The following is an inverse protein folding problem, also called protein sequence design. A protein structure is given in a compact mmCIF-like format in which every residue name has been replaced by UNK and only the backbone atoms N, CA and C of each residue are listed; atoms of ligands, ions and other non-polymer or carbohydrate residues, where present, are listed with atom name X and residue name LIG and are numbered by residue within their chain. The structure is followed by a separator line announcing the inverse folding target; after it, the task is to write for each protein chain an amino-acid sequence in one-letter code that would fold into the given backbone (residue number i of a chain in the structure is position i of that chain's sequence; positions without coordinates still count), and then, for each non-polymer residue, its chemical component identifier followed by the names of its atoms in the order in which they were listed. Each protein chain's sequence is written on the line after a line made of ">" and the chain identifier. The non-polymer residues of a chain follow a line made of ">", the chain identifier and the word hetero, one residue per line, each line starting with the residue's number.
data_IF_488311882572
#
_entry.id   IF_488311882572
#
_cell.length_a   1.000
_cell.length_b   1.000
_cell.length_c   1.000
_cell.angle_alpha   90.00
_cell.angle_beta   90.00
_cell.angle_gamma   90.00
#
_symmetry.space_group_name_H-M   'P 1'
#
loop_
_entity.id
_entity.type
_entity.pdbx_description
1 polymer ?
#
# COMPACT_ATOMS: atom_id res chain seq x y z
N UNK A 1 20.09 29.39 -35.64
CA UNK A 1 20.07 29.79 -34.16
C UNK A 1 19.36 29.51 -33.39
N UNK A 2 19.73 28.79 -31.95
CA UNK A 2 19.18 28.66 -31.29
C UNK A 2 20.41 28.35 -29.78
N UNK A 3 21.45 29.55 -29.72
CA UNK A 3 22.16 29.60 -28.16
C UNK A 3 21.19 29.67 -26.93
N UNK A 4 21.40 29.00 -26.17
CA UNK A 4 21.92 29.22 -24.55
C UNK A 4 21.53 28.34 -23.68
N UNK A 5 22.80 27.63 -23.28
CA UNK A 5 22.78 26.71 -22.17
C UNK A 5 22.72 27.56 -20.88
N UNK A 6 22.06 27.20 -19.99
CA UNK A 6 22.07 27.46 -18.29
C UNK A 6 21.73 26.89 -16.99
N UNK A 7 23.30 25.89 -16.42
CA UNK A 7 23.45 25.18 -15.55
C UNK A 7 22.76 24.97 -14.27
N UNK A 8 22.54 24.40 -13.55
CA UNK A 8 22.78 23.87 -12.50
C UNK A 8 22.90 22.54 -12.00
N UNK A 9 24.20 22.19 -11.96
CA UNK A 9 24.58 20.80 -11.25
C UNK A 9 24.36 20.68 -9.89
N UNK A 10 23.39 20.46 -9.02
CA UNK A 10 23.66 20.35 -8.11
C UNK A 10 24.94 19.21 -7.81
N UNK A 11 25.87 19.29 -7.34
CA UNK A 11 26.40 18.16 -6.55
C UNK A 11 25.60 17.37 -5.36
N UNK A 12 24.93 16.84 -5.37
CA UNK A 12 24.02 16.13 -4.62
C UNK A 12 24.93 14.91 -4.67
N UNK A 13 25.97 14.68 -3.67
CA UNK A 13 26.26 13.30 -3.52
C UNK A 13 25.35 12.10 -3.49
N UNK A 14 25.32 11.61 -4.90
CA UNK A 14 24.29 10.43 -4.24
C UNK A 14 25.02 9.68 -3.40
N UNK A 15 24.46 9.40 -2.00
CA UNK A 15 24.67 8.59 -1.04
C UNK A 15 24.24 7.70 -1.77
N UNK A 16 25.32 6.76 -1.64
CA UNK A 16 24.83 5.30 -2.29
C UNK A 16 23.74 4.74 -2.02
N UNK A 17 22.48 4.89 -2.72
CA UNK A 17 21.58 4.34 -2.01
C UNK A 17 21.57 3.43 -1.21
N UNK A 18 20.26 2.60 -0.49
CA UNK A 18 20.41 1.04 0.11
C UNK A 18 20.47 0.42 -1.05
N UNK A 19 20.98 -0.71 -0.85
CA UNK A 19 20.65 -2.09 -1.60
C UNK A 19 19.98 -1.94 -2.91
N UNK A 20 20.01 -2.87 -4.16
CA UNK A 20 18.74 -2.43 -5.07
C UNK A 20 18.16 -3.47 -4.54
N UNK A 21 17.87 -4.29 -3.45
CA UNK A 21 17.19 -5.49 -2.75
C UNK A 21 16.41 -5.01 -1.85
N UNK A 22 16.07 -3.46 -2.00
CA UNK A 22 15.11 -3.28 -0.99
C UNK A 22 14.46 -2.20 -1.38
N UNK A 23 14.37 -1.71 -3.02
CA UNK A 23 13.14 -1.59 -3.54
C UNK A 23 11.68 -1.97 -3.53
N UNK A 24 10.56 -1.63 -3.11
CA UNK A 24 9.37 -2.28 -2.92
C UNK A 24 8.76 -3.22 -4.02
N UNK A 25 9.04 -2.90 -5.37
CA UNK A 25 9.12 -3.69 -6.63
C UNK A 25 10.12 -4.72 -6.85
N UNK A 26 10.95 -4.91 -6.40
CA UNK A 26 12.09 -5.84 -6.20
C UNK A 26 12.05 -6.76 -5.13
N UNK A 27 11.77 -6.34 -3.69
CA UNK A 27 11.24 -6.69 -2.68
C UNK A 27 10.41 -7.35 -2.57
N UNK A 28 9.19 -6.94 -2.96
CA UNK A 28 7.43 -7.60 -2.87
C UNK A 28 7.09 -7.52 -3.98
N UNK A 29 7.98 -8.21 -5.46
CA UNK A 29 7.19 -8.04 -6.75
C UNK A 29 5.39 -9.03 -6.97
N UNK A 30 5.46 -9.67 -5.79
CA UNK A 30 3.80 -10.39 -5.51
C UNK A 30 2.31 -8.97 -5.06
N UNK A 31 3.35 -8.07 -4.49
CA UNK A 31 2.39 -7.08 -4.07
C UNK A 31 2.59 -5.89 -4.43
N UNK A 32 3.69 -5.49 -5.09
CA UNK A 32 3.85 -3.92 -5.94
C UNK A 32 3.57 -4.16 -7.49
N UNK A 33 2.83 -3.55 -8.02
CA UNK A 33 2.80 -3.44 -9.79
C UNK A 33 3.41 -1.79 -9.57
N UNK A 34 3.88 -1.76 -10.48
CA UNK A 34 3.92 -0.45 -11.43
C UNK A 34 2.70 0.24 -12.31
N UNK A 35 1.91 1.26 -11.97
CA UNK A 35 0.77 1.59 -12.74
C UNK A 35 1.53 2.75 -13.66
N UNK A 36 2.89 3.47 -13.08
CA UNK A 36 2.90 4.73 -13.64
C UNK A 36 4.30 5.07 -13.07
N UNK A 37 5.25 5.20 -14.20
CA UNK A 37 7.22 5.74 -13.81
C UNK A 37 7.36 6.86 -15.04
N UNK A 38 8.00 7.73 -14.23
CA UNK A 38 8.36 8.74 -14.80
C UNK A 38 9.19 9.79 -13.64
N UNK A 39 10.49 10.42 -14.55
CA UNK A 39 11.35 11.21 -13.45
C UNK A 39 10.92 11.96 -12.72
N UNK A 40 9.69 12.35 -11.80
CA UNK A 40 9.44 12.61 -10.94
C UNK A 40 7.81 12.22 -10.18
N UNK A 41 7.26 10.95 -10.74
CA UNK A 41 6.51 10.27 -9.79
C UNK A 41 6.63 9.10 -10.44
N UNK A 42 6.48 7.86 -8.93
CA UNK A 42 5.96 6.81 -9.16
C UNK A 42 4.89 6.09 -8.88
N UNK A 43 4.00 6.13 -9.25
CA UNK A 43 2.41 5.18 -8.73
C UNK A 43 2.67 3.67 -8.74
N UNK A 44 2.21 3.21 -7.42
CA UNK A 44 2.15 1.62 -7.30
C UNK A 44 0.55 1.31 -6.91
N UNK A 45 0.29 0.23 -7.40
CA UNK A 45 -0.80 -0.69 -6.83
C UNK A 45 -0.17 -1.54 -5.90
N UNK A 46 -0.50 -1.59 -5.05
CA UNK A 46 -0.35 -2.26 -3.94
C UNK A 46 -1.67 -3.16 -3.48
N UNK A 47 -1.08 -4.35 -4.00
CA UNK A 47 -2.11 -5.41 -2.99
C UNK A 47 -1.44 -6.83 -1.84
N UNK A 48 -2.27 -6.56 -0.75
CA UNK A 48 -1.78 -7.00 0.36
C UNK A 48 -2.94 -8.41 0.64
N UNK A 49 -3.09 -10.06 0.64
CA UNK A 49 -4.21 -10.23 1.12
C UNK A 49 -4.29 -10.48 2.93
N UNK A 50 -5.37 -11.01 3.26
CA UNK A 50 -5.62 -10.69 3.98
C UNK A 50 -4.75 -12.32 5.37
N UNK A 51 -4.10 -11.54 6.17
CA UNK A 51 -3.11 -12.51 7.03
C UNK A 51 -1.28 -12.59 5.74
N UNK A 52 -1.43 -11.96 5.16
CA UNK A 52 -0.62 -11.68 4.46
C UNK A 52 0.69 -10.86 5.20
N UNK A 53 1.59 -11.11 4.90
CA UNK A 53 2.81 -10.06 5.64
C UNK A 53 4.07 -10.04 4.70
N UNK A 54 3.83 -8.74 3.71
CA UNK A 54 4.95 -8.24 3.15
C UNK A 54 6.49 -8.51 3.00
N UNK A 55 6.85 -9.01 2.57
CA UNK A 55 8.61 -9.34 1.78
C UNK A 55 9.21 -7.43 2.53
N UNK A 56 10.05 -7.37 3.34
CA UNK A 56 10.38 -6.08 3.87
C UNK A 56 11.04 -5.41 3.07
N UNK A 57 11.01 -3.83 3.13
CA UNK A 57 11.58 -3.46 1.65
C UNK A 57 11.68 -2.05 2.67
N UNK A 58 12.07 -0.62 1.71
CA UNK A 58 12.19 0.77 1.86
C UNK A 58 11.10 1.54 1.32
N UNK A 59 10.73 2.57 1.50
CA UNK A 59 10.24 3.51 1.57
C UNK A 59 10.63 4.56 0.72
N UNK A 60 11.76 4.00 -0.47
CA UNK A 60 13.17 5.41 -0.33
C UNK A 60 12.76 6.68 -1.09
N UNK A 61 11.49 6.78 -1.73
CA UNK A 61 11.29 8.42 -1.38
C UNK A 61 9.52 8.18 -0.78
N UNK A 62 9.35 9.89 -0.54
CA UNK A 62 8.31 10.45 -0.11
C UNK A 62 7.44 10.46 -0.40
N UNK A 63 6.42 9.45 -0.13
CA UNK A 63 4.93 8.93 -0.38
C UNK A 63 3.81 9.50 0.37
N UNK A 64 2.85 9.12 -0.37
CA UNK A 64 1.51 9.13 0.02
C UNK A 64 0.50 7.81 -0.27
N UNK A 65 0.29 6.81 0.71
CA UNK A 65 -0.32 5.99 0.39
C UNK A 65 -1.71 6.37 0.89
N UNK A 66 -2.99 5.99 -0.43
CA UNK A 66 -4.14 5.89 -0.63
C UNK A 66 -4.83 4.58 0.10
N UNK A 67 -4.98 4.40 0.57
CA UNK A 67 -5.75 2.69 0.96
C UNK A 67 -7.59 2.94 0.42
N UNK A 68 -7.63 2.07 -0.58
CA UNK A 68 -8.94 1.86 -1.13
C UNK A 68 -9.99 0.69 -0.20
N UNK A 69 -9.07 -0.32 0.22
CA UNK A 69 -9.97 -1.24 1.17
C UNK A 69 -9.29 -1.49 2.75
N UNK A 70 -9.30 -0.71 3.20
CA UNK A 70 -9.01 -0.59 4.82
C UNK A 70 -9.25 -1.46 5.36
N UNK A 71 -8.08 -2.87 5.45
CA UNK A 71 -8.19 -3.71 6.64
C UNK A 71 -7.44 -3.41 7.70
N UNK A 72 -7.94 -4.29 8.90
CA UNK A 72 -6.89 -3.95 10.64
C UNK A 72 -5.48 -4.34 10.04
N UNK A 73 -4.84 -3.48 9.99
CA UNK A 73 -2.94 -3.98 9.73
C UNK A 73 -1.96 -3.67 10.66
N UNK A 74 -1.25 -4.45 10.47
CA UNK A 74 0.18 -4.09 11.80
C UNK A 74 1.29 -3.28 10.51
N UNK A 75 1.75 -2.10 10.83
CA UNK A 75 2.79 -1.82 10.43
C UNK A 75 4.13 -2.39 11.13
N UNK A 76 5.15 -2.82 10.85
CA UNK A 76 5.97 -3.85 11.52
C UNK A 76 7.65 -2.59 10.88
N UNK A 77 8.46 -2.17 11.74
CA UNK A 77 9.52 -1.49 11.56
C UNK A 77 10.60 -2.27 12.24
N UNK A 78 11.75 -2.03 10.94
CA UNK A 78 13.23 -2.91 11.09
C UNK A 78 13.92 -1.36 11.36
N UNK A 79 15.02 -1.96 11.57
CA UNK A 79 16.36 -0.85 11.55
C UNK A 79 17.34 -2.47 11.25
N UNK A 80 18.22 -2.01 10.27
CA UNK A 80 19.68 -2.34 9.45
C UNK A 80 20.87 -2.36 10.77
N UNK A 81 20.73 -3.30 11.53
CA UNK A 81 22.12 -3.55 12.71
C UNK A 81 23.03 -4.73 12.79
N UNK A 82 24.74 -3.87 12.12
CA UNK A 82 25.54 -5.40 11.59
C UNK A 82 25.08 -6.06 10.73
N UNK A 83 24.30 -5.11 9.73
CA UNK A 83 24.12 -5.49 8.52
C UNK A 83 22.65 -6.53 8.60
N UNK A 84 21.77 -7.00 9.75
CA UNK A 84 21.03 -7.50 9.69
C UNK A 84 20.02 -6.86 10.02
N UNK A 85 18.72 -6.82 9.12
CA UNK A 85 17.32 -6.59 9.50
C UNK A 85 16.65 -7.17 10.47
N UNK A 86 16.55 -6.04 11.73
CA UNK A 86 16.32 -6.56 12.74
C UNK A 86 15.07 -6.00 13.15
N UNK A 87 13.96 -6.53 13.59
CA UNK A 87 12.54 -6.54 14.00
C UNK A 87 12.18 -4.68 15.15
N UNK A 88 12.16 -3.69 15.12
CA UNK A 88 12.57 -2.29 16.00
C UNK A 88 10.61 -2.37 16.54
N UNK A 89 9.70 -2.69 16.26
CA UNK A 89 8.68 -2.53 16.40
C UNK A 89 7.37 -3.14 15.47
N UNK A 90 6.21 -3.62 16.24
CA UNK A 90 5.16 -3.45 15.41
C UNK A 90 3.70 -2.61 16.07
N UNK A 91 3.22 -1.79 15.33
CA UNK A 91 2.02 -1.15 15.39
C UNK A 91 0.28 -1.36 14.92
N UNK A 92 -0.57 -1.57 15.49
CA UNK A 92 -1.52 -1.90 14.87
C UNK A 92 -2.18 -0.75 14.25
N UNK A 93 -2.65 -0.73 12.81
CA UNK A 93 -3.31 0.70 12.16
C UNK A 93 -4.51 0.38 12.84
N UNK A 94 -5.28 0.86 12.54
CA UNK A 94 -6.76 0.64 12.73
C UNK A 94 -6.90 0.54 11.56
N UNK A 95 -8.55 -0.38 11.11
CA UNK A 95 -9.10 -0.93 9.46
C UNK A 95 -9.81 0.54 9.38
N UNK A 96 -9.70 0.84 8.06
CA UNK A 96 -10.82 1.98 7.67
C UNK A 96 -12.35 2.03 8.04
N UNK A 97 -13.15 2.49 7.86
CA UNK A 97 -14.61 2.56 8.35
C UNK A 97 -14.78 1.49 7.10
N UNK A 98 -15.65 0.04 7.96
CA UNK A 98 -16.53 -0.54 6.41
C UNK A 98 -17.22 0.25 5.96
N UNK A 99 -17.24 -0.26 4.82
CA UNK A 99 -17.42 0.26 3.55
C UNK A 99 -19.07 0.41 4.03
N UNK A 100 -19.87 1.88 3.81
CA UNK A 100 -21.39 2.04 4.02
C UNK A 100 -22.59 0.90 3.95
N UNK A 101 -21.68 -0.24 2.89
CA UNK A 101 -22.80 -1.08 2.13
C UNK A 101 -22.32 -2.98 2.95
N UNK A 102 -20.88 -2.56 3.79
CA UNK A 102 -20.59 -4.22 4.42
C UNK A 102 -21.71 -4.29 5.52
N UNK A 103 -22.30 -3.45 6.01
CA UNK A 103 -23.35 -4.06 6.57
C UNK A 103 -25.11 -3.78 5.83
N UNK A 104 -25.51 -5.30 5.53
CA UNK A 104 -26.26 -5.82 4.32
C UNK A 104 -26.20 -5.78 3.01
N UNK A 105 -25.67 -6.98 3.05
CA UNK A 105 -25.77 -7.28 1.46
C UNK A 105 -27.04 -7.52 0.95
N UNK A 106 -27.99 -6.69 0.17
CA UNK A 106 -28.97 -6.60 -0.29
C UNK A 106 -29.62 -7.81 -0.68
N UNK A 107 -28.86 -8.36 -1.04
CA UNK A 107 -28.81 -10.06 -1.76
C UNK A 107 -27.80 -11.27 -1.36
N UNK A 108 -28.48 -11.95 -1.09
CA UNK A 108 -28.33 -13.35 -0.20
C UNK A 108 -28.83 -13.76 -2.12
N UNK A 109 -27.99 -15.08 -2.77
CA UNK A 109 -28.23 -16.10 -3.74
C UNK A 109 -29.14 -16.52 -3.02
N UNK A 110 -30.39 -17.38 -2.92
CA UNK A 110 -30.72 -18.15 -2.96
C UNK A 110 -30.81 -19.09 -4.09
N UNK A 111 -30.64 -20.60 -3.87
CA UNK A 111 -30.63 -21.81 -4.14
C UNK A 111 -31.50 -21.63 -5.85
N UNK A 112 -32.70 -21.21 -5.40
CA UNK A 112 -34.08 -20.89 -6.45
C UNK A 112 -33.77 -19.54 -7.54
N UNK A 113 -32.96 -19.40 -7.68
CA UNK A 113 -32.89 -17.65 -8.79
C UNK A 113 -33.48 -16.75 -8.43
N UNK A 114 -34.37 -16.72 -6.99
CA UNK A 114 -35.24 -15.56 -6.94
C UNK A 114 -34.49 -14.85 -5.42
N UNK A 115 -34.50 -13.64 -5.62
CA UNK A 115 -34.54 -12.79 -4.38
C UNK A 115 -35.62 -12.22 -3.40
N UNK A 116 -35.18 -12.63 -2.20
CA UNK A 116 -36.32 -12.64 -0.86
C UNK A 116 -36.23 -10.64 -0.75
N UNK A 117 -37.69 -10.78 -0.35
CA UNK A 117 -38.06 -9.07 0.17
C UNK A 117 -37.45 -8.84 0.65
N UNK A 118 -37.08 -7.24 0.75
CA UNK A 118 -36.62 -6.27 1.84
C UNK A 118 -37.44 -6.43 2.93
N UNK A 119 -37.43 -7.21 3.51
CA UNK A 119 -37.59 -6.90 5.33
C UNK A 119 -36.70 -7.06 6.57
N UNK A 120 -36.17 -6.02 6.91
CA UNK A 120 -36.15 -5.22 8.28
C UNK A 120 -34.54 -6.28 9.15
N UNK A 121 -33.32 -6.53 8.33
CA UNK A 121 -32.30 -6.39 9.18
C UNK A 121 -30.83 -5.69 9.26
N UNK A 122 -31.13 -4.24 8.99
CA UNK A 122 -30.42 -2.99 9.09
C UNK A 122 -30.42 -2.54 10.67
N UNK A 123 -30.69 -2.78 11.87
CA UNK A 123 -30.65 -1.88 13.13
C UNK A 123 -29.08 -1.35 12.89
N UNK A 124 -29.14 0.08 12.57
CA UNK A 124 -27.83 0.60 12.56
C UNK A 124 -27.79 0.58 14.10
N UNK A 125 -26.80 0.22 14.91
CA UNK A 125 -26.75 0.25 16.68
C UNK A 125 -25.41 1.69 16.43
N UNK A 126 -26.31 2.95 17.04
CA UNK A 126 -25.53 4.19 16.95
C UNK A 126 -24.12 3.80 17.52
#
# INVERSE_FOLDING_TARGET
>A
MKLMLVALVLSGTVSAGPAPDLDAVVAAPGNHKILLENDQVRVLQVEVAPGETEPVHEHRWPSVLHIQDAQPSVDISYELRGGNLVEIGRRALPGGRPPPHSGCRDRVPMPSGTWAPRRSACSASN
#
